data_IF_165806615407
#
_entry.id   IF_165806615407
#
_cell.length_a   1.000
_cell.length_b   1.000
_cell.length_c   1.000
_cell.angle_alpha   90.00
_cell.angle_beta   90.00
_cell.angle_gamma   90.00
#
_symmetry.space_group_name_H-M   'P 1'
#
loop_
_entity.id
_entity.type
_entity.pdbx_description
1 polymer ?
#
# COMPACT_ATOMS: atom_id res chain seq x y z
N UNK A 1 15.29 -4.54 57.52
CA UNK A 1 15.44 -5.89 56.67
C UNK A 1 14.04 -5.69 55.54
N UNK A 2 14.22 -5.04 54.68
CA UNK A 2 12.76 -4.42 53.75
C UNK A 2 12.52 -5.79 52.64
N UNK A 3 11.97 -6.75 52.76
CA UNK A 3 12.07 -7.93 51.83
C UNK A 3 11.16 -7.22 50.52
N UNK A 4 11.99 -7.18 49.70
CA UNK A 4 11.76 -6.60 48.45
C UNK A 4 11.08 -7.76 47.74
N UNK A 5 9.67 -7.60 47.60
CA UNK A 5 9.41 -9.08 46.40
C UNK A 5 9.94 -8.60 45.28
N UNK A 6 11.13 -10.06 44.40
CA UNK A 6 11.19 -9.66 42.79
C UNK A 6 9.79 -9.07 42.01
N UNK A 7 10.38 -8.13 41.55
CA UNK A 7 9.81 -7.60 40.10
C UNK A 7 9.43 -8.99 39.21
N UNK A 8 8.67 -9.07 39.12
CA UNK A 8 8.11 -10.16 38.31
C UNK A 8 8.77 -9.49 36.72
N UNK A 9 9.62 -10.68 36.09
CA UNK A 9 9.78 -9.93 34.99
C UNK A 9 9.09 -9.81 34.02
N UNK A 10 8.64 -8.04 33.55
CA UNK A 10 7.75 -7.56 32.74
C UNK A 10 7.88 -8.34 31.73
N UNK A 11 6.47 -9.10 31.72
CA UNK A 11 5.69 -9.62 30.41
C UNK A 11 6.05 -9.79 28.99
N UNK A 12 7.48 -9.91 28.16
CA UNK A 12 7.54 -9.51 27.08
C UNK A 12 5.98 -9.92 26.47
N UNK A 13 5.22 -8.82 26.46
CA UNK A 13 4.04 -9.22 25.95
C UNK A 13 4.41 -9.06 24.05
N UNK A 14 5.09 -9.79 23.91
CA UNK A 14 5.02 -10.04 22.19
C UNK A 14 4.14 -9.30 21.27
N UNK A 15 3.60 -7.89 21.06
CA UNK A 15 2.28 -7.90 20.21
C UNK A 15 2.34 -8.88 19.17
N UNK A 16 0.68 -9.27 19.39
CA UNK A 16 0.39 -10.63 18.53
C UNK A 16 0.67 -10.44 16.79
N UNK A 17 1.35 -11.38 15.90
CA UNK A 17 1.45 -10.76 14.76
C UNK A 17 0.44 -10.18 13.89
N UNK A 18 0.75 -9.00 13.68
CA UNK A 18 -0.58 -8.18 13.19
C UNK A 18 -1.13 -9.19 11.95
N UNK A 19 -2.76 -9.11 12.10
CA UNK A 19 -3.14 -9.85 10.68
C UNK A 19 -2.59 -9.36 9.59
N UNK A 20 -2.86 -10.59 8.09
CA UNK A 20 -2.63 -10.04 6.74
C UNK A 20 -3.12 -8.93 6.32
N UNK A 21 -4.61 -8.79 6.66
CA UNK A 21 -5.69 -7.89 6.75
C UNK A 21 -5.14 -6.92 7.01
N UNK A 22 -4.26 -6.58 8.23
CA UNK A 22 -3.92 -5.18 8.31
C UNK A 22 -2.87 -4.94 7.35
N UNK A 23 -2.00 -5.68 7.45
CA UNK A 23 -0.65 -5.24 6.42
C UNK A 23 -1.17 -5.48 5.08
N UNK A 24 -2.02 -5.87 4.14
CA UNK A 24 -2.44 -5.95 2.85
C UNK A 24 -3.51 -4.52 3.40
N UNK A 25 -4.11 -3.87 3.98
CA UNK A 25 -4.43 -2.67 4.52
C UNK A 25 -4.43 -1.40 4.27
N UNK A 26 -2.54 -1.44 4.59
CA UNK A 26 -1.47 -0.62 5.28
C UNK A 26 -1.04 -0.33 3.60
N UNK A 27 -0.99 -1.65 2.95
CA UNK A 27 -0.80 -1.35 0.98
C UNK A 27 -1.73 -1.16 0.45
N UNK A 28 -3.06 -1.17 0.04
CA UNK A 28 -4.50 -1.03 -0.66
C UNK A 28 -4.74 0.11 -0.42
N UNK A 29 -5.32 0.58 0.63
CA UNK A 29 -5.71 1.36 1.36
C UNK A 29 -5.24 3.28 0.55
N UNK A 30 -3.45 3.53 0.93
CA UNK A 30 -2.88 4.29 0.41
C UNK A 30 -2.86 4.43 -1.19
N UNK A 31 -2.44 2.94 -1.98
CA UNK A 31 -2.42 2.86 -3.76
C UNK A 31 -3.97 2.95 -4.06
N UNK A 32 -5.06 2.58 -3.57
CA UNK A 32 -6.03 2.83 -4.00
C UNK A 32 -6.68 4.24 -4.03
N UNK A 33 -6.10 5.48 -3.21
CA UNK A 33 -6.28 6.47 -3.18
C UNK A 33 -5.36 7.39 -3.91
N UNK A 34 -3.98 7.05 -4.20
CA UNK A 34 -3.09 7.36 -4.98
C UNK A 34 -3.57 7.34 -6.81
N UNK A 35 -4.09 5.80 -7.04
CA UNK A 35 -4.81 5.59 -8.03
C UNK A 35 -5.83 6.49 -8.75
N UNK A 36 -7.01 6.39 -7.64
CA UNK A 36 -7.79 7.41 -8.15
C UNK A 36 -7.72 8.97 -8.49
N UNK A 37 -6.64 9.75 -7.23
CA UNK A 37 -5.94 11.03 -8.00
C UNK A 37 -5.40 10.56 -8.78
N UNK A 38 -4.39 9.87 -9.45
CA UNK A 38 -3.27 9.69 -10.43
C UNK A 38 -4.84 9.57 -11.61
N UNK A 39 -5.74 9.06 -12.15
CA UNK A 39 -6.87 8.77 -12.87
C UNK A 39 -7.56 9.94 -13.04
N UNK A 40 -7.88 10.55 -11.83
CA UNK A 40 -8.32 12.10 -12.44
C UNK A 40 -7.73 13.09 -13.02
N UNK A 41 -6.38 13.09 -12.43
CA UNK A 41 -5.21 14.14 -12.75
C UNK A 41 -5.17 13.85 -14.62
N UNK A 42 -4.71 12.49 -14.58
CA UNK A 42 -4.34 11.87 -15.84
C UNK A 42 -5.23 12.22 -16.80
N UNK A 43 -6.81 12.25 -17.11
CA UNK A 43 -7.69 12.36 -17.33
C UNK A 43 -8.20 14.10 -17.65
N UNK A 44 -8.18 14.27 -16.39
CA UNK A 44 -7.86 15.99 -16.88
C UNK A 44 -7.22 16.90 -18.02
N UNK A 45 -5.89 16.00 -18.24
CA UNK A 45 -4.56 16.42 -18.78
C UNK A 45 -5.25 15.41 -20.47
N UNK A 46 -5.76 14.49 -20.26
CA UNK A 46 -6.18 13.42 -21.44
C UNK A 46 -7.11 13.34 -21.73
N UNK A 47 -7.97 13.44 -22.92
CA UNK A 47 -9.29 13.17 -23.40
C UNK A 47 -9.28 11.72 -23.75
N UNK A 48 -10.00 11.06 -23.07
CA UNK A 48 -10.40 9.61 -23.07
C UNK A 48 -10.53 9.17 -24.72
N UNK A 49 -11.33 9.93 -25.32
CA UNK A 49 -11.61 9.93 -26.71
C UNK A 49 -10.59 10.01 -27.49
N UNK A 50 -9.88 11.03 -27.64
CA UNK A 50 -8.64 10.57 -28.40
C UNK A 50 -7.24 9.81 -28.21
N UNK A 51 -7.80 9.26 -26.87
CA UNK A 51 -6.62 8.31 -26.37
C UNK A 51 -7.07 7.29 -27.07
N UNK A 52 -8.54 6.62 -26.67
CA UNK A 52 -9.21 5.83 -27.51
C UNK A 52 -9.08 5.20 -29.31
N UNK A 53 -9.24 6.38 -30.14
CA UNK A 53 -8.59 6.87 -31.18
C UNK A 53 -7.29 6.24 -31.67
N UNK A 54 -6.65 6.60 -30.98
CA UNK A 54 -4.97 6.61 -31.38
C UNK A 54 -4.47 5.34 -30.87
N UNK A 55 -5.45 4.61 -29.69
CA UNK A 55 -4.79 2.84 -28.88
C UNK A 55 -5.03 2.06 -29.51
N UNK A 56 -6.89 2.48 -30.55
CA UNK A 56 -7.84 0.80 -30.23
C UNK A 56 -8.77 1.17 -30.93
N UNK A 57 -8.48 2.22 -32.37
CA UNK A 57 -9.54 2.76 -33.24
C UNK A 57 -10.70 1.39 -33.40
N UNK A 58 -10.48 0.44 -33.37
CA UNK A 58 -11.72 -1.07 -33.48
C UNK A 58 -12.42 -1.22 -32.79
N UNK A 59 -11.86 -1.53 -31.52
CA UNK A 59 -12.39 -1.72 -30.14
C UNK A 59 -13.63 -0.25 -29.75
N UNK A 60 -14.82 -1.04 -29.72
CA UNK A 60 -15.55 0.27 -29.24
C UNK A 60 -15.39 0.45 -27.70
N UNK A 61 -14.24 1.07 -27.47
CA UNK A 61 -14.25 1.05 -25.61
C UNK A 61 -14.96 2.61 -25.35
N UNK A 62 -16.25 1.93 -24.72
CA UNK A 62 -17.02 3.30 -24.21
C UNK A 62 -15.97 4.03 -23.19
N UNK A 63 -15.89 5.77 -22.95
CA UNK A 63 -15.52 6.61 -21.73
C UNK A 63 -15.31 5.87 -20.48
N UNK A 64 -16.58 5.13 -20.27
CA UNK A 64 -16.66 4.23 -19.14
C UNK A 64 -15.08 2.97 -18.64
N UNK A 65 -15.18 2.47 -19.95
CA UNK A 65 -14.39 1.09 -20.07
C UNK A 65 -12.84 1.74 -20.08
N UNK A 66 -12.42 2.77 -20.73
CA UNK A 66 -11.15 4.03 -20.56
C UNK A 66 -10.99 4.25 -19.42
N UNK A 67 -11.49 4.42 -18.30
CA UNK A 67 -11.53 5.40 -16.86
C UNK A 67 -11.09 3.95 -16.20
N UNK A 68 -12.05 3.19 -16.92
CA UNK A 68 -11.81 1.76 -15.69
C UNK A 68 -10.36 0.61 -15.75
N UNK A 69 -10.01 0.82 -17.21
CA UNK A 69 -8.49 0.94 -17.37
C UNK A 69 -7.57 1.33 -16.89
N UNK A 70 -7.88 2.60 -17.09
CA UNK A 70 -6.84 3.50 -16.43
C UNK A 70 -6.65 3.27 -14.94
N UNK A 71 -7.67 3.46 -14.71
CA UNK A 71 -8.07 3.14 -12.86
C UNK A 71 -7.17 2.16 -12.53
N UNK A 72 -7.51 0.47 -13.34
CA UNK A 72 -6.43 -0.44 -12.57
C UNK A 72 -4.75 -0.48 -13.08
N UNK A 73 -4.80 0.49 -14.20
CA UNK A 73 -3.32 0.58 -14.52
C UNK A 73 -2.55 1.42 -13.67
N UNK A 74 -2.91 2.35 -13.02
CA UNK A 74 -2.48 3.21 -11.54
C UNK A 74 -2.57 2.51 -10.37
N UNK A 75 -3.90 1.62 -10.52
CA UNK A 75 -3.96 1.20 -9.07
C UNK A 75 -2.56 0.05 -8.75
N UNK A 76 -2.36 -0.84 -9.52
CA UNK A 76 -1.12 -1.50 -10.22
C UNK A 76 0.17 -0.77 -10.17
N UNK A 77 0.25 0.28 -10.39
CA UNK A 77 1.72 1.09 -10.40
C UNK A 77 1.56 1.10 -9.01
N UNK A 78 1.24 2.20 -8.40
CA UNK A 78 0.66 2.51 -7.20
C UNK A 78 0.73 1.92 -6.24
N UNK A 79 -0.18 0.30 -6.35
CA UNK A 79 -0.02 -0.31 -5.01
C UNK A 79 1.45 -1.13 -5.25
N UNK A 80 2.38 -1.39 -6.61
CA UNK A 80 3.61 -1.38 -6.59
C UNK A 80 4.81 -0.64 -5.75
N UNK A 81 4.25 0.70 -5.63
CA UNK A 81 5.31 1.36 -4.89
C UNK A 81 4.69 1.36 -3.40
N UNK A 82 3.50 1.43 -3.31
CA UNK A 82 3.12 1.00 -1.61
C UNK A 82 3.67 -0.25 -1.09
N UNK A 83 3.74 -1.53 -1.81
CA UNK A 83 4.35 -2.85 -1.60
C UNK A 83 6.12 -3.02 -1.42
N UNK A 84 6.77 -1.94 -2.55
CA UNK A 84 7.64 -1.74 -2.47
C UNK A 84 8.39 -0.71 -1.12
N UNK A 85 7.75 0.27 -0.59
CA UNK A 85 7.42 1.11 0.45
C UNK A 85 7.87 -0.09 1.70
N UNK A 86 7.00 -0.70 1.82
CA UNK A 86 6.65 -1.61 2.55
C UNK A 86 7.51 -2.76 2.84
N UNK A 87 7.89 -2.70 1.92
CA UNK A 87 9.46 -4.44 1.45
C UNK A 87 10.30 -3.72 2.31
N UNK A 88 10.73 -2.35 1.73
CA UNK A 88 12.11 -1.14 2.67
C UNK A 88 11.85 -1.33 3.84
N UNK A 89 10.99 -0.47 4.10
CA UNK A 89 10.45 -0.51 5.69
C UNK A 89 10.13 -1.61 6.78
N UNK A 90 9.71 -2.69 5.84
CA UNK A 90 9.81 -4.19 6.30
C UNK A 90 10.76 -4.37 7.40
N UNK A 91 10.74 -3.74 8.67
CA UNK A 91 12.42 -3.95 9.59
C UNK A 91 13.36 -4.91 9.39
N UNK A 92 14.63 -4.78 9.10
CA UNK A 92 15.45 -5.56 9.96
C UNK A 92 15.40 -5.49 11.41
N UNK A 93 14.49 -4.73 12.07
CA UNK A 93 14.57 -4.73 13.42
C UNK A 93 14.23 -6.46 14.15
N UNK A 94 14.30 -7.57 13.67
CA UNK A 94 14.32 -8.78 13.86
C UNK A 94 15.44 -8.91 14.74
N UNK A 95 16.43 -8.00 14.09
CA UNK A 95 17.77 -8.37 14.33
C UNK A 95 18.48 -7.15 15.10
N UNK A 96 18.12 -6.17 15.36
CA UNK A 96 18.53 -5.23 16.42
C UNK A 96 17.71 -5.57 18.02
N UNK A 97 17.84 -6.70 18.58
CA UNK A 97 17.76 -7.04 19.91
C UNK A 97 19.07 -6.06 20.78
N UNK A 98 18.22 -4.47 21.86
CA UNK A 98 19.06 -3.63 22.62
C UNK A 98 20.47 -4.61 23.31
N UNK A 99 21.29 -4.87 23.49
CA UNK A 99 22.12 -5.49 24.19
C UNK A 99 21.78 -4.78 25.29
N UNK A 100 21.16 -5.53 26.10
CA UNK A 100 20.59 -5.03 27.44
C UNK A 100 22.67 -4.86 28.00
N UNK A 101 22.97 -3.41 28.25
CA UNK A 101 24.06 -3.50 29.36
C UNK A 101 23.86 -2.88 30.39
#
# INVERSE_FOLDING_TARGET
MTDRDPIPPAAVNDPPPRPLAQRLGAILWPSFFAAAVATVVFFMAVDPLVLRDVTFPELELSRMGGYTIAFFLFWSATASASLFTWILLRPSSRFNRPRQR
#
